data_IF_808602563655
#
_entry.id   IF_808602563655
#
_cell.length_a   1.000
_cell.length_b   1.000
_cell.length_c   1.000
_cell.angle_alpha   90.00
_cell.angle_beta   90.00
_cell.angle_gamma   90.00
#
_symmetry.space_group_name_H-M   'P 1'
#
loop_
_entity.id
_entity.type
_entity.pdbx_description
1 polymer ?
#
# COMPACT_ATOMS: atom_id res chain seq x y z
N UNK A 1 10.73 -5.13 24.86
CA UNK A 1 11.41 -4.27 24.17
C UNK A 1 10.64 -4.82 22.32
N UNK A 2 9.73 -4.52 22.29
CA UNK A 2 9.02 -4.42 20.63
C UNK A 2 9.78 -4.48 19.63
N UNK A 3 10.23 -5.29 18.79
CA UNK A 3 10.90 -5.39 17.35
C UNK A 3 10.69 -4.93 16.54
N UNK A 4 11.73 -3.69 15.86
CA UNK A 4 10.96 -2.43 15.36
C UNK A 4 10.40 -2.97 13.76
N UNK A 5 9.66 -2.19 13.20
CA UNK A 5 8.63 -2.87 12.38
C UNK A 5 9.68 -2.05 11.28
N UNK A 6 9.49 -2.79 10.67
CA UNK A 6 9.72 -2.70 8.94
C UNK A 6 8.90 -2.15 7.64
N UNK A 7 9.66 -1.56 6.14
CA UNK A 7 8.77 -2.14 4.93
C UNK A 7 10.04 -1.26 3.99
N UNK A 8 9.82 -2.16 3.10
CA UNK A 8 10.79 -1.47 1.83
C UNK A 8 10.21 -0.71 1.36
N UNK A 9 11.22 0.02 0.45
CA UNK A 9 10.59 1.32 -0.38
C UNK A 9 11.50 0.63 -2.05
N UNK A 10 11.22 1.05 -2.91
CA UNK A 10 11.21 1.22 -4.30
C UNK A 10 11.35 2.68 -5.03
N UNK A 11 11.78 2.82 -6.02
CA UNK A 11 12.15 3.94 -6.83
C UNK A 11 10.76 4.16 -7.49
N UNK A 12 10.26 3.18 -7.84
CA UNK A 12 9.21 2.98 -9.08
C UNK A 12 9.14 1.32 -9.05
N UNK A 13 7.82 1.38 -9.67
CA UNK A 13 7.07 0.14 -10.27
C UNK A 13 8.59 -1.12 -10.78
N UNK A 14 8.95 -0.59 -11.56
CA UNK A 14 10.14 -1.65 -11.54
C UNK A 14 11.22 -1.65 -11.36
N UNK A 15 11.62 -0.90 -9.87
CA UNK A 15 12.57 -0.89 -9.40
C UNK A 15 12.59 -2.52 -8.60
N UNK A 16 13.61 -3.24 -8.81
CA UNK A 16 13.61 -4.35 -8.10
C UNK A 16 14.53 -4.71 -6.65
N UNK A 17 14.85 -3.50 -6.75
CA UNK A 17 16.31 -3.18 -5.20
C UNK A 17 15.75 -3.05 -4.07
N UNK A 18 15.32 -3.60 -3.19
CA UNK A 18 14.21 -3.29 -1.73
C UNK A 18 15.89 -2.42 -1.10
N UNK A 19 14.97 -1.35 -0.62
CA UNK A 19 15.18 -0.15 0.67
C UNK A 19 14.91 -1.08 2.02
N UNK A 20 14.97 -1.71 2.74
CA UNK A 20 14.68 -1.97 4.10
C UNK A 20 14.87 -0.74 4.77
N UNK A 21 14.07 -0.52 5.45
CA UNK A 21 14.18 0.71 7.24
C UNK A 21 13.14 0.33 8.01
N UNK A 22 13.47 0.60 9.14
CA UNK A 22 12.68 0.28 10.49
C UNK A 22 12.15 1.77 10.32
N UNK A 23 10.78 0.96 11.01
CA UNK A 23 9.79 2.63 10.95
C UNK A 23 8.81 2.59 12.24
N UNK A 24 8.17 3.44 12.25
CA UNK A 24 6.88 3.46 13.33
C UNK A 24 6.03 3.67 12.76
N UNK A 25 4.61 3.41 12.88
CA UNK A 25 3.24 3.92 12.84
C UNK A 25 2.72 5.06 12.33
N UNK A 26 3.36 6.01 13.53
CA UNK A 26 2.99 6.93 13.64
C UNK A 26 3.73 8.05 12.43
N UNK A 27 4.87 7.36 11.79
CA UNK A 27 5.76 8.06 10.58
C UNK A 27 5.02 7.60 9.31
N UNK A 28 4.91 5.86 9.23
CA UNK A 28 3.95 5.87 8.51
C UNK A 28 2.43 6.49 8.20
N UNK A 29 2.11 6.59 9.34
CA UNK A 29 0.61 7.16 9.04
C UNK A 29 0.91 8.65 8.25
N UNK A 30 1.87 9.42 8.66
CA UNK A 30 2.01 10.75 8.62
C UNK A 30 2.54 10.69 6.48
N UNK A 31 3.86 9.74 6.27
CA UNK A 31 3.85 9.54 4.97
C UNK A 31 2.87 9.26 4.22
N UNK A 32 1.97 8.70 4.78
CA UNK A 32 0.49 8.24 3.81
C UNK A 32 0.24 9.47 3.43
N UNK A 33 -0.40 9.79 4.87
CA UNK A 33 -1.30 11.10 4.48
C UNK A 33 -1.03 12.01 4.01
N UNK A 34 0.19 12.88 3.76
CA UNK A 34 1.38 13.65 3.07
C UNK A 34 1.32 13.49 1.62
N UNK A 35 1.58 12.28 0.98
CA UNK A 35 1.97 11.78 0.21
C UNK A 35 0.53 12.09 -0.97
N UNK A 36 1.08 13.11 -2.24
CA UNK A 36 -0.06 13.22 -3.00
C UNK A 36 0.61 13.20 -4.50
N UNK A 37 -0.24 12.39 -5.41
CA UNK A 37 0.38 12.49 -6.64
C UNK A 37 -0.15 12.48 -7.71
N UNK A 38 -0.30 12.85 -8.58
CA UNK A 38 -1.09 13.21 -9.59
C UNK A 38 -0.12 13.12 -11.04
N UNK A 39 -0.54 12.14 -11.28
CA UNK A 39 0.17 10.74 -12.45
C UNK A 39 -0.98 9.91 -13.07
N UNK A 40 -0.30 10.31 -14.34
CA UNK A 40 -0.50 9.00 -15.39
C UNK A 40 0.01 7.39 -14.95
N UNK A 41 -0.64 6.77 -15.51
CA UNK A 41 -0.66 5.13 -15.10
C UNK A 41 1.31 4.81 -15.45
N UNK A 42 1.33 5.53 -16.41
CA UNK A 42 2.54 5.51 -17.04
C UNK A 42 4.03 5.95 -16.11
N UNK A 43 3.79 7.33 -16.08
CA UNK A 43 4.20 7.68 -14.93
C UNK A 43 4.73 7.16 -13.60
N UNK A 44 3.68 7.16 -13.45
CA UNK A 44 3.20 6.34 -12.02
C UNK A 44 4.35 5.02 -11.74
N UNK A 45 4.35 4.23 -13.40
CA UNK A 45 5.21 3.18 -13.00
C UNK A 45 7.12 3.34 -13.23
N UNK A 46 7.19 4.90 -13.51
CA UNK A 46 8.50 4.79 -13.76
C UNK A 46 9.23 6.23 -12.53
N UNK A 47 8.38 7.05 -12.38
CA UNK A 47 8.71 7.73 -11.26
C UNK A 47 8.13 8.13 -10.18
N UNK A 48 6.99 7.22 -9.40
CA UNK A 48 6.34 7.32 -8.33
C UNK A 48 7.09 6.46 -7.69
N UNK A 49 7.76 6.41 -6.08
CA UNK A 49 8.04 5.73 -5.30
C UNK A 49 6.68 4.72 -4.86
N UNK A 50 7.14 3.32 -4.52
CA UNK A 50 6.57 2.18 -3.71
C UNK A 50 6.62 1.50 -2.42
N UNK A 51 6.26 1.51 -1.61
CA UNK A 51 6.63 0.35 -0.43
C UNK A 51 5.79 -0.95 -0.47
N UNK A 52 6.20 -1.77 0.51
CA UNK A 52 5.96 -3.00 0.42
C UNK A 52 6.21 -3.00 1.94
N UNK A 53 5.53 -4.02 2.34
CA UNK A 53 4.55 -4.26 4.09
C UNK A 53 5.80 -5.67 4.34
N UNK A 54 7.10 -5.51 3.69
CA UNK A 54 7.91 -6.75 3.87
C UNK A 54 9.15 -6.53 4.08
N UNK A 55 10.17 -7.07 5.19
CA UNK A 55 11.60 -7.13 4.74
C UNK A 55 11.86 -8.06 4.20
N UNK A 56 12.76 -8.02 3.43
CA UNK A 56 13.42 -9.40 2.22
C UNK A 56 14.73 -9.40 3.12
N UNK A 57 15.36 -10.78 2.80
CA UNK A 57 17.00 -10.53 2.38
C UNK A 57 17.55 -10.41 1.72
N UNK A 58 18.57 -9.63 2.83
CA UNK A 58 20.10 -8.54 2.51
C UNK A 58 20.22 -9.11 1.44
N UNK A 59 20.45 -8.17 -0.05
CA UNK A 59 21.25 -8.06 -1.24
C UNK A 59 20.34 -8.85 -2.19
N UNK A 60 18.98 -8.98 -1.72
CA UNK A 60 18.20 -9.60 -2.50
C UNK A 60 16.86 -9.09 -3.29
N UNK A 61 16.60 -9.57 -4.78
CA UNK A 61 15.56 -8.74 -5.09
C UNK A 61 14.07 -8.68 -4.92
N UNK A 62 12.97 -7.83 -5.18
CA UNK A 62 12.03 -7.94 -4.65
C UNK A 62 11.18 -9.71 -5.30
N UNK A 63 11.40 -10.51 -5.04
CA UNK A 63 10.42 -11.84 -5.31
C UNK A 63 10.22 -12.04 -3.41
N UNK A 64 8.87 -12.61 -4.01
CA UNK A 64 8.45 -13.54 -3.25
C UNK A 64 9.08 -14.63 -2.26
N UNK A 65 10.06 -15.48 -3.09
CA UNK A 65 11.09 -16.10 -2.33
C UNK A 65 12.31 -15.40 -1.69
N UNK A 66 11.92 -14.53 -1.51
CA UNK A 66 13.48 -13.18 -1.21
C UNK A 66 12.88 -12.68 0.43
N UNK A 67 11.21 -12.65 0.19
CA UNK A 67 10.51 -12.64 1.76
C UNK A 67 11.38 -12.56 2.96
N UNK A 68 12.05 -12.23 3.88
CA UNK A 68 12.20 -12.52 5.14
C UNK A 68 11.43 -12.30 6.10
N UNK A 69 10.53 -11.62 6.22
CA UNK A 69 9.43 -11.25 7.49
C UNK A 69 7.98 -10.32 6.80
N UNK A 70 6.90 -10.68 6.99
CA UNK A 70 5.47 -9.66 7.15
C UNK A 70 5.84 -8.84 8.04
N UNK A 71 5.80 -7.66 8.35
CA UNK A 71 5.78 -6.40 9.10
C UNK A 71 4.44 -5.92 9.09
N UNK A 72 3.62 -5.86 8.14
CA UNK A 72 2.17 -5.29 8.00
C UNK A 72 1.23 -5.74 7.11
N UNK A 73 0.15 -6.49 7.73
CA UNK A 73 -0.85 -6.70 6.76
C UNK A 73 -2.17 -5.64 6.00
N UNK A 74 -1.93 -5.61 4.77
CA UNK A 74 -2.37 -4.30 3.75
C UNK A 74 -3.85 -4.87 3.39
N UNK A 75 -4.67 -4.48 3.31
CA UNK A 75 -6.24 -5.14 2.81
C UNK A 75 -6.17 -3.77 1.65
N UNK A 76 -6.90 -4.41 0.90
CA UNK A 76 -7.29 -3.21 -0.03
C UNK A 76 -9.06 -3.52 -0.34
N UNK A 77 -9.63 -2.34 -0.68
CA UNK A 77 -10.80 -2.18 -0.71
C UNK A 77 -11.23 -1.77 -1.97
N UNK A 78 -11.14 -2.68 -2.97
CA UNK A 78 -11.46 -2.25 -4.41
C UNK A 78 -13.01 -2.60 -4.52
N UNK A 79 -13.64 -2.35 -3.79
CA UNK A 79 -15.63 -3.32 -3.69
C UNK A 79 -16.33 -1.93 -3.80
N UNK A 80 -15.57 -0.79 -3.45
CA UNK A 80 -16.45 0.26 -3.55
C UNK A 80 -17.14 0.77 -1.98
N UNK A 81 -16.41 0.05 -1.05
CA UNK A 81 -16.89 -0.01 0.95
C UNK A 81 -16.36 1.72 0.77
N UNK A 82 -17.44 2.18 1.57
CA UNK A 82 -16.77 3.62 1.66
C UNK A 82 -16.22 4.00 3.35
N UNK A 83 -15.39 4.87 2.80
CA UNK A 83 -14.08 5.10 3.87
C UNK A 83 -14.76 4.56 5.25
N UNK A 84 -16.11 5.31 6.01
CA UNK A 84 -16.58 5.72 7.15
C UNK A 84 -17.02 3.91 7.60
N UNK A 85 -17.46 3.56 6.39
CA UNK A 85 -18.14 1.73 6.86
C UNK A 85 -16.45 0.88 7.28
N UNK A 86 -15.33 1.42 6.20
CA UNK A 86 -13.96 0.66 6.77
C UNK A 86 -13.09 0.87 7.81
N UNK A 87 -13.43 2.23 8.72
CA UNK A 87 -13.20 3.02 9.50
C UNK A 87 -13.73 2.38 10.69
N UNK A 88 -14.80 2.08 10.68
CA UNK A 88 -15.74 1.78 11.80
C UNK A 88 -15.62 0.22 12.17
N UNK A 89 -15.58 -0.51 11.33
CA UNK A 89 -15.28 -2.03 11.16
C UNK A 89 -13.60 -2.18 11.76
N UNK A 90 -12.82 -1.21 11.59
CA UNK A 90 -11.43 -1.23 12.22
C UNK A 90 -10.78 -0.71 13.38
N UNK A 91 -11.84 0.18 14.11
CA UNK A 91 -12.06 1.10 14.94
C UNK A 91 -11.60 0.38 16.53
N UNK A 92 -11.28 -0.96 16.58
CA UNK A 92 -11.03 -1.27 17.29
C UNK A 92 -9.29 -2.27 17.28
N UNK A 93 -8.59 -1.71 16.40
CA UNK A 93 -7.42 -2.01 15.83
C UNK A 93 -6.41 -0.86 15.41
N UNK A 94 -5.06 -0.76 15.72
CA UNK A 94 -4.27 0.11 15.69
C UNK A 94 -4.02 -0.20 13.79
N UNK A 95 -4.81 0.38 13.38
CA UNK A 95 -4.40 0.84 11.61
C UNK A 95 -4.26 1.93 11.31
N UNK A 96 -3.88 2.13 9.64
CA UNK A 96 -4.01 3.19 9.01
C UNK A 96 -4.81 2.96 7.67
N UNK A 97 -5.83 3.95 7.76
CA UNK A 97 -6.40 4.03 6.48
C UNK A 97 -6.53 5.06 5.26
N UNK A 98 -6.15 4.75 4.17
CA UNK A 98 -5.60 6.04 3.07
C UNK A 98 -6.91 5.47 2.15
N UNK A 99 -6.55 6.21 0.74
CA UNK A 99 -7.50 6.34 -0.51
C UNK A 99 -5.95 5.82 -1.42
N UNK A 100 -6.16 4.41 -2.18
CA UNK A 100 -5.25 4.40 -3.20
C UNK A 100 -4.94 5.25 -4.36
N UNK A 101 -4.59 4.99 -5.29
CA UNK A 101 -4.18 5.13 -6.51
C UNK A 101 -5.63 5.56 -7.15
N UNK A 102 -6.62 4.77 -7.07
CA UNK A 102 -7.53 4.53 -7.84
C UNK A 102 -8.86 4.91 -7.04
N UNK A 103 -8.80 5.49 -6.03
CA UNK A 103 -9.80 6.00 -5.12
C UNK A 103 -10.99 7.36 -6.28
N UNK A 104 -12.36 6.95 -6.84
CA UNK A 104 -12.98 7.77 -7.40
C UNK A 104 -12.49 7.94 -8.89
N UNK A 105 -11.60 7.00 -9.00
CA UNK A 105 -11.03 7.12 -10.65
C UNK A 105 -11.65 5.44 -11.23
N UNK A 106 -12.64 5.81 -12.18
CA UNK A 106 -13.84 5.06 -12.87
C UNK A 106 -12.27 4.09 -14.02
N UNK A 107 -13.13 3.32 -14.64
CA UNK A 107 -12.30 2.45 -15.68
C UNK A 107 -13.01 2.94 -17.09
N UNK A 108 -12.37 3.22 -18.50
CA UNK A 108 -12.99 3.00 -19.58
C UNK A 108 -13.43 1.46 -20.07
N UNK A 109 -14.26 1.56 -20.71
CA UNK A 109 -14.30 -0.17 -21.07
C UNK A 109 -13.89 -0.31 -22.08
N UNK A 110 -13.07 -1.80 -21.49
CA UNK A 110 -12.05 -2.26 -22.34
C UNK A 110 -12.91 -3.73 -22.74
N UNK A 111 -11.72 -4.88 -23.11
CA UNK A 111 -12.28 -6.12 -23.57
C UNK A 111 -12.21 -6.75 -22.45
N UNK A 112 -11.76 -6.49 -21.41
CA UNK A 112 -12.11 -7.67 -20.10
C UNK A 112 -12.81 -7.49 -19.34
N UNK A 113 -13.51 -5.76 -19.56
CA UNK A 113 -14.62 -5.02 -18.80
C UNK A 113 -15.05 -4.16 -19.74
N UNK A 114 -16.35 -4.61 -20.86
CA UNK A 114 -16.91 -3.84 -22.05
C UNK A 114 -17.61 -2.65 -21.55
N UNK A 115 -18.15 -2.55 -19.89
CA UNK A 115 -18.80 -1.31 -19.34
C UNK A 115 -18.11 -0.71 -19.07
N UNK A 116 -17.23 -0.95 -18.63
CA UNK A 116 -15.84 -0.16 -17.75
C UNK A 116 -16.50 -0.21 -16.15
N UNK A 117 -15.51 0.46 -15.31
CA UNK A 117 -15.81 0.66 -13.94
C UNK A 117 -16.14 2.35 -13.71
N UNK A 118 -17.41 2.26 -13.19
CA UNK A 118 -17.78 3.54 -12.92
C UNK A 118 -17.02 4.04 -11.50
N UNK A 119 -16.43 5.88 -11.02
CA UNK A 119 -16.14 6.17 -9.97
C UNK A 119 -16.39 6.00 -8.81
N UNK A 120 -15.66 5.09 -8.01
CA UNK A 120 -16.18 4.40 -6.87
C UNK A 120 -14.98 4.39 -5.82
N UNK A 121 -15.01 4.29 -4.21
CA UNK A 121 -14.38 4.27 -3.20
C UNK A 121 -13.18 3.40 -3.79
N UNK A 122 -11.77 3.56 -3.35
CA UNK A 122 -10.86 2.68 -2.96
C UNK A 122 -9.93 2.71 -2.34
N UNK A 123 -9.78 1.75 -1.59
CA UNK A 123 -9.34 2.31 0.00
C UNK A 123 -8.19 1.51 0.08
N UNK A 124 -6.85 1.39 1.36
CA UNK A 124 -6.07 0.20 1.63
C UNK A 124 -6.51 0.41 3.39
N UNK A 125 -6.03 -0.34 3.85
CA UNK A 125 -6.08 -0.33 5.61
C UNK A 125 -4.68 -1.37 5.52
N UNK A 126 -4.06 -0.58 6.20
CA UNK A 126 -2.88 -1.20 6.86
C UNK A 126 -2.36 -1.26 8.33
N UNK A 127 -2.50 -2.92 8.80
CA UNK A 127 -1.85 -3.06 10.28
C UNK A 127 -0.91 -3.51 10.20
N UNK A 128 -0.34 -2.91 11.69
CA UNK A 128 0.93 -2.95 12.14
C UNK A 128 0.73 -4.97 12.91
N UNK A 129 1.74 -5.48 11.91
CA UNK A 129 1.67 -6.48 13.06
C UNK A 129 2.65 -7.01 14.54
N UNK A 130 2.51 -6.54 15.45
CA UNK A 130 3.39 -6.52 16.42
C UNK A 130 2.83 -7.74 16.90
N UNK A 131 4.89 -8.73 17.18
CA UNK A 131 4.79 -9.34 17.79
C UNK A 131 4.14 -9.55 19.08
N UNK A 132 3.89 -10.79 19.78
CA UNK A 132 2.75 -10.84 21.03
C UNK A 132 4.29 -10.79 21.94
#
# INVERSE_FOLDING_TARGET
>A
MTAPLYLSMFRHLRDTTPQGRPVEVGAVARALGSFRVAATREERARSVPLWSPVEYLEGRSRASANVRRVHWLVLDYDDGTPIQVARKRWSGWVHIGHTSYSHMQGRPPSKAQPEGKPPAPALRVVLPLLEP
#
